data_IF_287379003482
#
_entry.id   IF_287379003482
#
_cell.length_a   1.000
_cell.length_b   1.000
_cell.length_c   1.000
_cell.angle_alpha   90.00
_cell.angle_beta   90.00
_cell.angle_gamma   90.00
#
_symmetry.space_group_name_H-M   'P 1'
#
loop_
_entity.id
_entity.type
_entity.pdbx_description
1 polymer ?
#
# COMPACT_ATOMS: atom_id res chain seq x y z
N UNK A 1 2.47 1.25 -19.35
CA UNK A 1 1.36 1.03 -18.06
C UNK A 1 1.44 0.13 -17.01
N UNK A 2 1.22 0.08 -16.35
CA UNK A 2 1.59 -1.16 -14.78
C UNK A 2 0.37 -1.82 -15.24
N UNK A 3 0.95 -3.39 -14.42
CA UNK A 3 -0.51 -4.46 -14.40
C UNK A 3 -0.87 -4.26 -13.14
N UNK A 4 -0.28 -3.63 -12.17
CA UNK A 4 -1.01 -2.91 -10.71
C UNK A 4 -0.36 -1.64 -10.20
N UNK A 5 -1.17 -0.83 -10.23
CA UNK A 5 -0.91 0.19 -10.19
C UNK A 5 -1.39 0.89 -8.64
N UNK A 6 -0.60 1.37 -7.80
CA UNK A 6 -1.47 2.09 -6.46
C UNK A 6 -0.87 3.12 -6.39
N UNK A 7 -1.99 3.79 -5.80
CA UNK A 7 -1.53 5.76 -5.58
C UNK A 7 -1.92 6.50 -4.47
N UNK A 8 -1.25 6.79 -3.76
CA UNK A 8 -1.64 7.09 -2.25
C UNK A 8 -2.49 6.17 -1.41
N UNK A 9 -2.25 5.19 -1.67
CA UNK A 9 -2.88 4.42 -0.78
C UNK A 9 -2.49 4.81 0.90
N UNK A 10 -3.96 4.73 1.63
CA UNK A 10 -3.70 5.02 2.91
C UNK A 10 -5.01 4.34 3.65
N UNK A 11 -4.50 3.66 5.03
CA UNK A 11 -5.20 2.86 5.77
C UNK A 11 -5.21 3.25 7.12
N UNK A 12 -6.42 2.93 7.50
CA UNK A 12 -6.55 3.44 9.12
C UNK A 12 -7.17 2.21 9.49
N UNK A 13 -7.25 2.09 10.76
CA UNK A 13 -8.02 0.90 11.85
C UNK A 13 -8.24 1.58 12.83
N UNK A 14 -9.53 1.42 13.93
CA UNK A 14 -9.55 1.95 14.77
C UNK A 14 -9.54 1.07 15.72
N UNK A 15 -8.71 1.46 16.76
CA UNK A 15 -7.97 0.65 17.98
C UNK A 15 -8.22 1.51 19.27
N UNK A 16 -8.96 0.82 20.48
CA UNK A 16 -8.75 1.58 21.59
C UNK A 16 -9.72 2.76 20.90
N UNK A 17 -10.83 3.37 20.52
CA UNK A 17 -11.53 4.65 20.04
C UNK A 17 -10.60 5.35 19.76
N UNK A 18 -9.22 5.24 19.29
CA UNK A 18 -8.13 5.98 18.43
C UNK A 18 -8.29 5.46 16.58
N UNK A 19 -8.02 6.57 15.87
CA UNK A 19 -7.68 5.94 14.66
C UNK A 19 -6.01 5.38 14.37
N UNK A 20 -5.29 4.70 14.07
CA UNK A 20 -4.22 4.16 13.59
C UNK A 20 -3.93 4.16 12.53
N UNK A 21 -3.03 5.18 11.65
CA UNK A 21 -2.62 4.44 10.22
C UNK A 21 -1.51 3.96 10.22
N UNK A 22 -2.10 2.84 9.52
CA UNK A 22 -1.13 1.46 8.91
C UNK A 22 -0.50 1.71 7.82
N UNK A 23 -1.46 2.19 6.72
CA UNK A 23 -0.39 2.26 5.30
C UNK A 23 -0.48 4.25 5.60
N UNK A 24 0.37 4.66 4.64
CA UNK A 24 0.91 6.46 4.94
C UNK A 24 1.15 6.34 3.67
N UNK A 25 0.20 7.00 2.58
CA UNK A 25 0.55 7.63 0.98
C UNK A 25 1.42 6.87 0.59
N UNK A 26 1.30 5.50 0.63
CA UNK A 26 1.79 4.05 0.00
C UNK A 26 1.43 4.58 -1.88
N UNK A 27 2.53 4.43 -2.43
CA UNK A 27 3.03 4.50 -4.00
C UNK A 27 3.84 2.91 -4.35
N UNK A 28 2.30 2.26 -5.35
CA UNK A 28 3.18 0.87 -5.99
C UNK A 28 2.98 0.79 -7.00
N UNK A 29 3.86 0.82 -8.13
CA UNK A 29 3.65 -0.32 -9.49
C UNK A 29 4.27 -0.75 -9.65
N UNK A 30 3.61 -1.71 -10.47
CA UNK A 30 4.28 -3.56 -10.77
C UNK A 30 3.52 -3.89 -12.00
N UNK A 31 5.11 -4.01 -12.99
CA UNK A 31 4.65 -3.98 -14.28
C UNK A 31 4.53 -5.56 -14.61
N UNK A 32 4.32 -6.28 -16.22
CA UNK A 32 3.76 -7.38 -16.07
C UNK A 32 5.35 -7.34 -16.35
N UNK A 33 5.66 -8.87 -15.74
CA UNK A 33 6.50 -9.94 -15.56
C UNK A 33 7.44 -9.63 -14.75
N UNK A 34 7.21 -8.61 -13.48
CA UNK A 34 7.50 -8.32 -12.78
C UNK A 34 7.33 -9.37 -11.38
N UNK A 35 8.84 -9.79 -10.92
CA UNK A 35 8.41 -10.76 -9.84
C UNK A 35 8.94 -10.31 -8.32
N UNK A 36 7.77 -9.98 -7.61
CA UNK A 36 8.50 -8.71 -6.61
C UNK A 36 7.94 -9.38 -4.86
N UNK A 37 9.31 -8.74 -3.97
CA UNK A 37 8.56 -9.40 -2.45
C UNK A 37 8.37 -8.04 -1.59
N UNK A 38 7.79 -8.21 -0.87
CA UNK A 38 7.59 -6.96 -0.12
C UNK A 38 8.11 -7.85 1.21
N UNK A 39 8.89 -7.10 1.80
CA UNK A 39 9.43 -7.52 2.88
C UNK A 39 9.38 -6.33 4.01
N UNK A 40 9.21 -6.27 5.40
CA UNK A 40 9.38 -5.58 6.19
C UNK A 40 9.03 -6.38 8.03
#
# INVERSE_FOLDING_TARGET
MGKLEAKNIEKYFKHDGKQLKTLDGINLNVNDGEFVCIVG
#
